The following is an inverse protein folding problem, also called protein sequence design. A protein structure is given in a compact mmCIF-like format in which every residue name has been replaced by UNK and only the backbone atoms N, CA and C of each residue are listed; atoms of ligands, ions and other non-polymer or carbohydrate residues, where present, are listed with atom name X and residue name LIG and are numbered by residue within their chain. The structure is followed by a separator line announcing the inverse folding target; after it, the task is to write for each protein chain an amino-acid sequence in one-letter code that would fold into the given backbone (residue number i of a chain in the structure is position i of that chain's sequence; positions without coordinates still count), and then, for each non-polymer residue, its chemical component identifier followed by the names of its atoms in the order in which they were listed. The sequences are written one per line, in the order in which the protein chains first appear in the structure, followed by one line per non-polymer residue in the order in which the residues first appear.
data_IF_767561056704
#
_entry.id   IF_767561056704
#
_cell.length_a   1.000
_cell.length_b   1.000
_cell.length_c   1.000
_cell.angle_alpha   90.00
_cell.angle_beta   90.00
_cell.angle_gamma   90.00
#
_symmetry.space_group_name_H-M   'P 1'
#
loop_
_entity.id
_entity.type
_entity.pdbx_description
1 polymer ?
#
# COMPACT_ATOMS: atom_id res chain seq x y z
N UNK A 1 76.85 43.81 30.04
CA UNK A 1 77.96 43.20 31.13
C UNK A 1 77.43 42.10 31.77
N UNK A 2 78.13 41.28 32.32
CA UNK A 2 78.72 39.99 30.94
C UNK A 2 78.60 38.89 31.86
N UNK A 3 78.84 37.71 30.96
CA UNK A 3 80.03 36.31 31.45
C UNK A 3 78.99 35.39 31.77
N UNK A 4 79.70 34.21 30.80
CA UNK A 4 80.51 33.51 30.38
C UNK A 4 80.51 32.26 32.08
N UNK A 5 79.99 30.59 31.57
CA UNK A 5 81.27 29.66 31.18
C UNK A 5 80.80 28.39 30.97
N UNK A 6 80.38 27.71 29.90
CA UNK A 6 81.35 26.93 29.49
C UNK A 6 81.65 25.75 30.32
N UNK A 7 81.58 24.51 29.61
CA UNK A 7 82.60 23.50 29.61
C UNK A 7 81.49 22.20 30.56
N UNK A 8 81.22 21.06 29.53
CA UNK A 8 82.09 20.16 29.15
C UNK A 8 81.92 18.64 29.48
N UNK A 9 81.66 17.93 28.36
CA UNK A 9 82.10 16.82 28.45
C UNK A 9 81.54 15.47 29.99
N UNK A 10 80.57 14.76 29.34
CA UNK A 10 81.04 13.09 29.06
C UNK A 10 79.88 12.23 28.33
N UNK A 11 80.90 11.84 27.36
CA UNK A 11 80.10 11.00 26.76
C UNK A 11 79.86 9.08 27.39
N UNK A 12 78.81 8.62 27.54
CA UNK A 12 78.71 7.65 27.62
C UNK A 12 77.32 6.69 26.63
N UNK A 13 78.62 6.00 25.70
CA UNK A 13 77.70 5.12 24.87
C UNK A 13 76.65 4.06 25.70
N UNK A 14 75.49 4.06 25.61
CA UNK A 14 74.82 2.69 26.10
C UNK A 14 74.09 2.34 25.01
N UNK A 15 74.24 1.66 24.02
CA UNK A 15 73.31 0.86 23.07
C UNK A 15 72.52 -0.53 23.52
N UNK A 16 71.08 0.16 23.99
CA UNK A 16 70.26 -0.89 24.27
C UNK A 16 69.20 -0.91 22.77
N UNK A 17 69.18 -1.91 22.58
CA UNK A 17 68.62 -2.69 20.85
C UNK A 17 66.78 -2.04 21.07
N UNK A 18 66.55 -1.16 20.68
CA UNK A 18 65.06 -1.31 20.58
C UNK A 18 64.34 -2.62 19.36
N UNK A 19 64.13 -3.55 19.61
CA UNK A 19 63.52 -4.34 18.84
C UNK A 19 62.24 -3.49 18.94
N UNK A 20 62.01 -3.12 17.70
CA UNK A 20 60.71 -2.86 17.35
C UNK A 20 59.98 -3.88 16.96
N UNK A 21 59.15 -4.37 18.03
CA UNK A 21 58.58 -5.02 17.57
C UNK A 21 57.63 -4.84 16.23
N UNK A 22 57.19 -4.86 15.29
CA UNK A 22 56.22 -4.26 14.46
C UNK A 22 54.90 -5.79 14.71
N UNK A 23 54.28 -5.69 15.55
CA UNK A 23 53.05 -6.02 15.86
C UNK A 23 52.34 -5.74 13.98
N UNK A 24 52.66 -6.49 13.23
CA UNK A 24 51.12 -6.54 12.39
C UNK A 24 50.12 -6.78 12.19
N UNK A 25 49.39 -5.42 12.53
CA UNK A 25 48.31 -6.00 12.06
C UNK A 25 47.46 -5.74 11.06
N UNK A 26 47.60 -7.32 10.84
CA UNK A 26 46.40 -7.69 9.83
C UNK A 26 45.11 -7.14 10.25
N UNK A 27 44.89 -6.07 9.81
CA UNK A 27 43.47 -5.83 8.98
C UNK A 27 43.02 -7.35 8.11
N UNK A 28 41.42 -7.79 9.38
CA UNK A 28 40.87 -8.90 8.67
C UNK A 28 41.36 -8.32 7.12
N UNK A 29 41.06 -9.39 6.03
CA UNK A 29 41.11 -9.57 5.10
C UNK A 29 39.44 -9.46 4.95
N UNK A 30 38.73 -8.05 4.57
CA UNK A 30 37.27 -8.26 3.84
C UNK A 30 37.03 -9.26 3.52
N UNK A 31 36.47 -10.48 4.20
CA UNK A 31 36.20 -11.66 3.05
C UNK A 31 35.22 -11.02 2.52
N UNK A 32 35.60 -11.65 1.01
CA UNK A 32 34.71 -11.04 -0.19
C UNK A 32 33.29 -12.06 0.28
N UNK A 33 32.49 -12.00 1.37
CA UNK A 33 31.43 -12.01 1.52
C UNK A 33 30.66 -11.14 0.36
N UNK A 34 29.72 -12.19 -0.05
CA UNK A 34 28.45 -12.07 -1.45
C UNK A 34 28.14 -10.65 -1.01
N UNK A 35 27.97 -9.62 -1.18
CA UNK A 35 26.94 -8.57 -0.95
C UNK A 35 25.90 -8.92 -1.15
N UNK A 36 24.86 -8.59 0.26
CA UNK A 36 23.75 -9.03 0.60
C UNK A 36 22.60 -8.77 -0.58
N UNK A 37 22.61 -7.88 -1.65
CA UNK A 37 22.14 -7.45 -2.45
C UNK A 37 22.99 -6.88 -3.50
N UNK A 38 22.48 -7.05 -4.71
CA UNK A 38 22.67 -6.06 -6.43
C UNK A 38 22.07 -5.91 -7.00
N UNK A 39 21.91 -4.34 -7.42
CA UNK A 39 21.24 -3.91 -8.33
C UNK A 39 21.81 -3.55 -9.34
N UNK A 40 21.00 -4.01 -10.30
CA UNK A 40 21.00 -3.94 -11.44
C UNK A 40 20.33 -3.56 -12.96
N UNK A 41 20.69 -1.91 -13.01
CA UNK A 41 20.03 -0.97 -14.03
C UNK A 41 19.15 -2.03 -14.98
N UNK A 42 17.90 -1.49 -15.57
CA UNK A 42 17.32 -2.12 -16.51
C UNK A 42 17.55 -0.62 -17.80
N UNK A 43 17.80 -1.49 -18.90
CA UNK A 43 18.16 -0.40 -20.01
C UNK A 43 17.11 0.34 -20.64
N UNK A 44 16.82 1.84 -20.37
CA UNK A 44 15.95 2.71 -21.09
C UNK A 44 14.67 2.56 -19.67
N UNK A 45 15.29 2.53 -18.58
CA UNK A 45 14.02 2.33 -17.32
C UNK A 45 15.08 3.54 -16.43
N UNK A 46 14.06 4.16 -15.25
CA UNK A 46 14.72 4.35 -14.09
C UNK A 46 14.37 3.38 -13.01
N UNK A 47 13.94 2.32 -13.37
CA UNK A 47 13.88 1.23 -12.40
C UNK A 47 14.84 -0.03 -12.50
N UNK A 48 15.18 -0.37 -11.41
CA UNK A 48 16.72 -1.35 -11.13
C UNK A 48 15.86 -2.71 -10.52
N UNK A 49 16.54 -3.53 -11.32
CA UNK A 49 16.68 -5.13 -11.12
C UNK A 49 17.06 -5.35 -9.26
N UNK A 50 16.42 -5.70 -8.38
CA UNK A 50 17.43 -5.98 -7.37
C UNK A 50 16.89 -7.34 -7.18
N UNK A 51 18.42 -7.77 -6.68
CA UNK A 51 19.00 -9.55 -6.80
C UNK A 51 19.27 -9.71 -5.20
N UNK A 52 18.88 -10.66 -4.27
CA UNK A 52 18.76 -10.66 -3.09
C UNK A 52 19.64 -12.30 -2.94
N UNK A 53 20.54 -12.25 -1.95
CA UNK A 53 21.16 -13.57 -1.58
C UNK A 53 19.97 -14.42 -0.54
N UNK A 54 20.17 -15.60 -0.56
CA UNK A 54 19.27 -16.38 0.28
C UNK A 54 19.05 -15.85 1.77
N UNK A 55 20.73 -15.11 2.30
CA UNK A 55 21.02 -15.33 3.24
C UNK A 55 20.04 -13.79 3.56
N UNK A 56 20.40 -12.86 2.60
CA UNK A 56 19.61 -11.76 2.77
C UNK A 56 18.23 -11.90 2.80
N UNK A 57 17.45 -12.25 1.83
CA UNK A 57 15.78 -12.72 1.96
C UNK A 57 15.67 -13.17 3.65
N UNK A 58 16.25 -14.27 3.88
CA UNK A 58 15.94 -14.83 4.92
C UNK A 58 15.66 -13.72 6.51
N UNK A 59 17.10 -12.92 6.33
CA UNK A 59 17.39 -11.50 7.17
C UNK A 59 16.40 -10.55 7.18
N UNK A 60 15.62 -10.21 5.97
CA UNK A 60 14.70 -9.37 5.78
C UNK A 60 13.22 -9.94 5.81
N UNK A 61 13.02 -11.59 6.27
CA UNK A 61 12.11 -11.79 6.63
C UNK A 61 10.68 -11.66 5.17
N UNK A 62 11.63 -11.97 3.63
CA UNK A 62 10.88 -11.82 2.98
C UNK A 62 10.12 -12.67 2.78
N UNK A 63 8.74 -12.07 2.19
CA UNK A 63 7.06 -13.08 1.88
C UNK A 63 6.86 -12.67 0.75
N UNK A 64 6.31 -13.04 -0.29
CA UNK A 64 5.45 -12.76 -1.63
C UNK A 64 3.69 -13.15 -1.40
N UNK A 65 3.00 -12.57 -2.24
CA UNK A 65 1.60 -12.89 -2.46
C UNK A 65 1.50 -12.97 -3.85
N UNK A 66 0.44 -13.94 -4.48
CA UNK A 66 0.09 -13.60 -5.51
C UNK A 66 -1.19 -12.13 -5.59
N UNK A 67 -0.94 -11.46 -6.71
CA UNK A 67 -1.97 -10.36 -7.19
C UNK A 67 -3.38 -11.87 -7.79
N UNK A 68 -3.77 -11.53 -6.99
CA UNK A 68 -5.79 -12.06 -7.29
C UNK A 68 -6.37 -11.20 -8.07
N UNK A 69 -7.76 -11.48 -8.48
CA UNK A 69 -8.56 -11.12 -8.54
C UNK A 69 -9.97 -11.14 -8.00
N UNK A 70 -10.41 -10.27 -7.41
CA UNK A 70 -12.12 -10.32 -6.87
C UNK A 70 -13.20 -9.56 -7.35
N UNK A 71 -14.31 -10.26 -7.55
CA UNK A 71 -15.44 -9.24 -7.60
C UNK A 71 -15.75 -8.10 -6.86
N UNK A 72 -15.18 -6.99 -6.98
CA UNK A 72 -15.63 -5.80 -6.49
C UNK A 72 -16.91 -5.12 -6.42
N UNK A 73 -17.57 -4.81 -5.90
CA UNK A 73 -19.13 -3.91 -5.38
C UNK A 73 -18.42 -2.33 -5.25
N UNK A 74 -18.51 -1.78 -6.13
CA UNK A 74 -18.31 -0.28 -6.30
C UNK A 74 -19.39 0.84 -5.91
N UNK A 75 -19.56 0.97 -4.52
CA UNK A 75 -20.77 1.70 -3.80
C UNK A 75 -20.57 2.76 -3.88
N UNK A 76 -21.78 4.22 -4.77
CA UNK A 76 -21.61 5.45 -4.56
C UNK A 76 -22.39 5.77 -3.05
N UNK A 77 -21.63 6.23 -1.95
CA UNK A 77 -22.44 6.98 -1.22
C UNK A 77 -23.30 8.12 -1.14
N UNK A 78 -24.69 8.05 -0.98
CA UNK A 78 -25.46 9.18 -0.93
C UNK A 78 -26.00 9.85 -0.05
N UNK A 79 -26.93 10.40 0.33
CA UNK A 79 -27.90 10.69 1.16
C UNK A 79 -29.14 10.59 0.23
N UNK A 80 -29.87 9.55 1.22
CA UNK A 80 -31.77 9.66 1.31
C UNK A 80 -32.65 10.47 2.25
N UNK A 81 -33.58 10.70 1.84
CA UNK A 81 -34.93 11.30 2.43
C UNK A 81 -35.70 10.40 2.79
N UNK A 82 -36.28 10.04 4.05
CA UNK A 82 -37.40 9.19 5.06
C UNK A 82 -38.41 9.98 3.89
N UNK A 83 -39.32 8.96 3.49
CA UNK A 83 -40.47 9.31 2.83
C UNK A 83 -41.41 9.61 3.85
N UNK A 84 -43.08 10.49 3.66
CA UNK A 84 -43.51 10.47 4.45
C UNK A 84 -44.05 9.15 4.29
N UNK A 85 -44.79 8.37 5.83
CA UNK A 85 -44.94 6.66 5.28
C UNK A 85 -46.91 7.01 5.19
N UNK A 86 -47.47 6.52 4.17
CA UNK A 86 -49.45 6.74 3.90
C UNK A 86 -49.77 5.77 5.07
N UNK A 87 -49.80 6.00 6.25
CA UNK A 87 -50.94 5.51 7.37
C UNK A 87 -50.21 3.47 7.51
N UNK A 88 -49.67 3.34 8.32
CA UNK A 88 -49.54 2.25 9.16
C UNK A 88 -48.91 0.88 8.74
N UNK A 89 -48.16 0.75 7.53
CA UNK A 89 -47.09 -0.29 6.77
C UNK A 89 -46.05 0.04 7.87
N UNK A 90 -45.21 -1.52 8.84
CA UNK A 90 -44.26 -1.18 9.30
C UNK A 90 -42.90 -0.69 8.08
N UNK A 91 -43.30 -0.53 6.63
CA UNK A 91 -42.03 -0.34 6.14
C UNK A 91 -42.58 0.73 5.43
N UNK A 92 -40.77 1.42 5.50
CA UNK A 92 -40.04 2.45 5.37
C UNK A 92 -39.75 2.98 4.00
N UNK A 93 -39.94 4.20 3.38
CA UNK A 93 -39.36 4.19 2.02
C UNK A 93 -38.44 5.31 1.90
N UNK A 94 -37.40 4.81 1.87
CA UNK A 94 -36.12 6.05 1.68
C UNK A 94 -35.86 6.44 0.10
N UNK A 95 -36.33 7.67 -0.58
CA UNK A 95 -35.89 8.44 -1.21
C UNK A 95 -34.62 8.97 -1.66
N UNK A 96 -33.81 8.33 -2.78
CA UNK A 96 -32.67 8.84 -3.55
C UNK A 96 -32.88 10.04 -4.62
N UNK A 97 -32.47 11.00 -4.07
CA UNK A 97 -32.38 12.01 -5.84
C UNK A 97 -30.61 12.11 -6.50
N UNK A 98 -30.79 11.70 -7.62
CA UNK A 98 -29.30 11.48 -7.78
C UNK A 98 -29.61 12.43 -9.35
N UNK A 99 -28.42 13.29 -9.68
CA UNK A 99 -27.83 13.60 -11.06
C UNK A 99 -28.55 12.54 -12.27
N UNK A 100 -28.88 12.90 -13.51
CA UNK A 100 -28.62 11.78 -14.57
C UNK A 100 -27.39 11.32 -14.73
N UNK A 101 -26.24 12.06 -15.07
CA UNK A 101 -25.22 10.95 -14.98
C UNK A 101 -24.52 10.27 -14.20
N UNK A 102 -24.94 10.46 -12.92
CA UNK A 102 -24.67 9.77 -11.55
C UNK A 102 -25.75 8.26 -11.15
N UNK A 103 -27.39 8.70 -11.72
CA UNK A 103 -28.25 8.03 -12.20
C UNK A 103 -27.61 6.83 -13.17
N UNK A 104 -27.28 7.37 -14.24
CA UNK A 104 -26.61 6.55 -15.35
C UNK A 104 -25.65 5.48 -14.78
N UNK A 105 -24.88 5.44 -13.58
CA UNK A 105 -24.18 4.24 -13.15
C UNK A 105 -24.66 3.67 -12.17
N UNK A 106 -25.52 3.52 -12.20
CA UNK A 106 -26.29 3.13 -10.96
C UNK A 106 -26.62 1.75 -11.23
N UNK A 107 -26.43 0.54 -10.71
CA UNK A 107 -27.13 -0.81 -11.01
C UNK A 107 -28.25 -1.04 -10.19
N UNK A 108 -29.35 -0.45 -10.86
CA UNK A 108 -30.82 -0.46 -10.47
C UNK A 108 -31.48 -1.92 -9.75
N UNK A 109 -30.79 -2.82 -10.57
CA UNK A 109 -31.30 -4.01 -10.03
C UNK A 109 -30.79 -4.61 -8.80
N UNK A 110 -29.63 -3.73 -8.20
CA UNK A 110 -29.14 -3.91 -7.00
C UNK A 110 -30.23 -3.10 -5.57
N UNK A 111 -30.29 -3.94 -4.72
CA UNK A 111 -30.51 -3.17 -3.33
C UNK A 111 -29.45 -2.60 -2.85
N UNK A 112 -30.34 -1.25 -2.51
CA UNK A 112 -29.62 0.03 -1.71
C UNK A 112 -28.94 -0.62 -0.26
N UNK A 113 -27.69 -0.36 0.44
CA UNK A 113 -27.21 -0.25 1.72
C UNK A 113 -28.11 0.74 2.39
N UNK A 114 -28.32 0.76 3.47
CA UNK A 114 -29.22 1.96 4.22
C UNK A 114 -28.44 1.96 5.35
N UNK A 115 -27.84 3.14 5.88
CA UNK A 115 -27.32 2.99 7.46
C UNK A 115 -27.74 4.01 8.28
N UNK A 116 -28.91 3.22 9.48
CA UNK A 116 -29.30 3.85 10.58
C UNK A 116 -29.16 3.26 11.86
N UNK A 117 -28.64 4.21 12.66
CA UNK A 117 -28.46 3.86 13.82
C UNK A 117 -26.89 3.56 14.63
N UNK A 118 -26.05 3.34 12.77
CA UNK A 118 -25.02 2.48 12.59
C UNK A 118 -24.77 1.30 12.08
N UNK A 119 -26.39 0.45 12.08
CA UNK A 119 -26.66 -0.40 11.44
C UNK A 119 -26.70 -0.34 9.78
N UNK A 120 -26.32 -1.52 9.00
CA UNK A 120 -26.41 -1.24 7.89
C UNK A 120 -27.62 -2.28 7.51
N UNK A 121 -28.64 -1.68 6.91
CA UNK A 121 -29.55 -2.37 6.44
C UNK A 121 -29.92 -2.61 4.65
N UNK A 122 -30.14 -3.53 4.49
CA UNK A 122 -30.47 -3.84 2.83
C UNK A 122 -32.06 -3.55 2.46
N UNK A 123 -31.99 -2.53 1.86
CA UNK A 123 -33.29 -1.92 1.04
C UNK A 123 -33.42 -2.24 -0.44
N UNK A 124 -34.59 -2.84 -0.84
CA UNK A 124 -34.42 -3.19 -2.13
C UNK A 124 -35.55 -1.94 -2.88
N UNK A 125 -35.08 -2.27 -3.93
CA UNK A 125 -36.35 -0.55 -4.40
C UNK A 125 -37.61 -1.43 -4.53
N UNK A 126 -38.54 -0.22 -4.29
CA UNK A 126 -39.78 -0.16 -3.85
C UNK A 126 -40.39 -0.13 -5.62
N UNK A 127 -40.73 -1.19 -6.18
CA UNK A 127 -41.07 -1.20 -7.73
C UNK A 127 -40.15 -1.04 -8.92
N UNK A 128 -41.16 -0.44 -10.10
CA UNK A 128 -40.00 -0.34 -11.10
C UNK A 128 -39.49 1.15 -10.91
N UNK A 129 -37.92 0.89 -11.65
CA UNK A 129 -37.43 2.52 -11.23
C UNK A 129 -38.41 3.47 -11.97
N UNK A 130 -38.43 4.34 -11.94
CA UNK A 130 -38.90 5.81 -12.82
C UNK A 130 -37.76 5.98 -13.66
N UNK A 131 -38.39 6.06 -14.79
CA UNK A 131 -37.35 7.04 -16.14
C UNK A 131 -36.56 8.18 -15.72
N UNK A 132 -37.40 8.89 -14.58
CA UNK A 132 -37.26 10.32 -13.89
C UNK A 132 -37.16 10.60 -12.54
N UNK A 133 -36.70 11.12 -11.83
CA UNK A 133 -37.13 11.40 -10.19
C UNK A 133 -36.15 10.83 -9.58
N UNK A 134 -36.55 10.50 -8.27
CA UNK A 134 -36.50 10.05 -7.20
C UNK A 134 -36.18 8.47 -6.99
N UNK A 135 -34.93 8.17 -7.15
CA UNK A 135 -35.47 6.37 -6.83
C UNK A 135 -35.96 6.22 -5.25
N UNK A 136 -36.38 5.34 -5.15
CA UNK A 136 -37.42 4.65 -3.85
C UNK A 136 -36.69 3.23 -3.74
N UNK A 137 -36.45 3.12 -2.15
CA UNK A 137 -36.05 2.07 -1.46
C UNK A 137 -36.64 1.15 0.07
N UNK A 138 -37.19 0.00 -0.46
CA UNK A 138 -38.07 -0.02 1.24
C UNK A 138 -36.97 -0.41 2.26
N UNK A 139 -37.73 0.20 3.17
CA UNK A 139 -36.36 -0.18 4.23
C UNK A 139 -37.22 -1.30 5.44
N UNK A 140 -37.69 -2.18 5.41
CA UNK A 140 -38.24 -3.04 6.24
C UNK A 140 -37.37 -3.01 7.65
N UNK A 141 -38.67 -3.27 9.13
CA UNK A 141 -37.95 -3.28 10.55
C UNK A 141 -37.40 -2.25 10.49
N UNK A 142 -37.30 -1.01 9.70
CA UNK A 142 -37.01 0.09 10.77
C UNK A 142 -37.97 1.48 11.14
N UNK A 143 -39.20 0.73 11.30
CA UNK A 143 -40.21 1.52 11.36
C UNK A 143 -40.24 2.23 12.85
N UNK A 144 -40.02 2.28 13.70
CA UNK A 144 -39.68 2.96 15.28
C UNK A 144 -38.20 3.66 15.22
N UNK A 145 -37.26 3.43 14.34
CA UNK A 145 -35.88 4.58 14.46
C UNK A 145 -35.78 4.78 13.38
N UNK A 146 -36.96 5.32 12.35
CA UNK A 146 -36.29 6.54 11.66
C UNK A 146 -37.63 7.29 11.17
N UNK A 147 -37.72 8.17 11.39
CA UNK A 147 -38.86 9.73 10.99
C UNK A 147 -38.80 10.07 9.63
N UNK A 148 -40.26 10.73 9.36
CA UNK A 148 -40.63 10.83 7.77
C UNK A 148 -39.63 12.36 7.39
N UNK A 149 -38.80 12.95 6.50
CA UNK A 149 -37.94 13.72 6.58
C UNK A 149 -36.68 13.57 7.11
N UNK A 150 -36.12 12.65 8.02
CA UNK A 150 -35.12 12.10 8.10
C UNK A 150 -33.86 11.78 7.06
N UNK A 151 -32.70 12.80 7.00
CA UNK A 151 -31.73 11.89 6.37
C UNK A 151 -30.80 10.39 6.61
N UNK A 152 -30.76 9.65 5.67
CA UNK A 152 -30.03 9.08 5.81
C UNK A 152 -28.73 8.39 4.87
N UNK A 153 -27.74 7.82 5.42
CA UNK A 153 -26.69 7.42 4.52
C UNK A 153 -27.03 6.45 4.07
N UNK A 154 -27.46 6.26 2.50
CA UNK A 154 -27.33 5.07 1.17
C UNK A 154 -25.65 5.11 0.35
N UNK A 155 -26.21 3.34 0.18
CA UNK A 155 -24.93 3.35 -0.65
C UNK A 155 -25.75 2.53 -1.66
N UNK A 156 -25.40 3.12 -2.78
CA UNK A 156 -26.19 2.43 -4.49
C UNK A 156 -24.58 1.73 -4.71
N UNK A 157 -25.12 0.36 -5.01
CA UNK A 157 -23.97 -0.40 -5.93
C UNK A 157 -24.27 0.42 -7.89
N UNK A 158 -23.22 0.73 -8.31
CA UNK A 158 -22.69 1.07 -9.42
C UNK A 158 -22.70 -0.21 -10.66
N UNK A 159 -22.92 0.10 -11.90
CA UNK A 159 -22.68 -0.64 -12.48
C UNK A 159 -21.23 -0.55 -13.19
N UNK A 160 -20.32 -1.59 -12.90
CA UNK A 160 -18.96 -1.52 -13.11
C UNK A 160 -18.55 -1.72 -12.16
N UNK A 161 -18.74 -2.77 -11.18
CA UNK A 161 -18.14 -3.55 -10.14
C UNK A 161 -18.12 -4.75 -11.30
N UNK A 162 -16.70 -5.59 -11.41
CA UNK A 162 -16.44 -6.31 -11.79
C UNK A 162 -15.46 -6.65 -10.98
N UNK A 163 -14.60 -7.51 -11.98
CA UNK A 163 -13.35 -8.08 -11.41
C UNK A 163 -12.21 -7.23 -11.61
N UNK A 164 -11.80 -7.20 -10.55
CA UNK A 164 -10.35 -6.03 -10.10
C UNK A 164 -9.36 -7.00 -9.37
N UNK A 165 -7.92 -6.70 -9.85
CA UNK A 165 -6.85 -6.65 -9.12
C UNK A 165 -6.49 -6.27 -7.64
N UNK A 166 -6.44 -7.44 -7.33
CA UNK A 166 -6.76 -7.24 -5.92
C UNK A 166 -4.81 -7.69 -5.21
N UNK A 167 -4.73 -7.09 -4.68
CA UNK A 167 -2.80 -7.38 -3.56
C UNK A 167 -3.18 -7.29 -2.75
N UNK A 168 -2.34 -7.69 -1.31
CA UNK A 168 -2.49 -7.58 0.49
C UNK A 168 -1.85 -6.05 0.23
N UNK A 169 -2.63 -5.11 1.46
CA UNK A 169 -2.12 -4.02 1.46
C UNK A 169 -0.29 -3.59 1.95
N UNK A 170 -0.30 -4.71 2.49
CA UNK A 170 1.46 -4.77 2.79
C UNK A 170 2.33 -4.59 1.46
N UNK A 171 1.55 -5.14 0.34
CA UNK A 171 2.59 -5.09 -1.03
C UNK A 171 2.76 -3.88 -1.57
N UNK A 172 1.69 -2.47 -1.14
CA UNK A 172 1.60 -1.22 -1.19
C UNK A 172 3.39 -0.59 -0.98
N UNK A 173 3.58 0.29 -1.54
CA UNK A 173 4.97 0.77 -1.41
C UNK A 173 4.69 2.24 -1.81
N UNK A 174 4.41 3.43 -0.90
CA UNK A 174 4.79 5.01 -1.32
C UNK A 174 6.18 5.08 -1.31
N UNK A 175 6.43 5.50 -3.43
CA UNK A 175 7.91 5.87 -3.35
C UNK A 175 7.76 7.72 -2.64
N UNK A 176 9.01 7.47 -2.39
CA UNK A 176 9.48 9.12 -1.65
C UNK A 176 9.00 10.42 -2.81
N UNK A 177 8.85 10.23 -3.89
CA UNK A 177 8.31 11.24 -4.96
C UNK A 177 6.95 11.39 -5.51
N UNK A 178 5.82 10.50 -4.17
CA UNK A 178 4.75 10.42 -4.38
C UNK A 178 4.05 9.09 -5.20
N UNK A 179 5.54 8.34 -5.90
CA UNK A 179 4.29 7.30 -6.88
C UNK A 179 4.15 6.31 -5.67
N UNK A 180 3.29 5.55 -6.45
CA UNK A 180 2.51 3.87 -5.70
C UNK A 180 3.30 3.00 -6.42
N UNK A 181 3.71 1.89 -5.56
CA UNK A 181 4.33 0.82 -6.60
C UNK A 181 4.59 -0.33 -5.61
N UNK A 182 4.83 -1.56 -6.10
CA UNK A 182 4.76 -3.05 -5.46
C UNK A 182 5.87 -3.60 -6.28
N UNK A 183 7.20 -4.64 -5.36
CA UNK A 183 7.74 -5.14 -6.11
C UNK A 183 7.34 -6.81 -6.74
N UNK A 184 7.63 -6.99 -7.87
CA UNK A 184 7.41 -7.71 -8.30
C UNK A 184 8.02 -8.94 -8.40
N UNK A 185 8.28 -10.42 -8.32
CA UNK A 185 9.03 -11.53 -8.31
C UNK A 185 9.47 -11.96 -10.15
N UNK A 186 10.28 -11.58 -10.31
CA UNK A 186 10.66 -11.75 -12.06
C UNK A 186 11.76 -12.55 -12.32
N UNK A 187 12.22 -13.60 -10.84
CA UNK A 187 13.11 -14.93 -11.06
C UNK A 187 13.20 -15.03 -9.61
N UNK A 188 14.16 -16.15 -9.15
CA UNK A 188 14.77 -16.76 -8.01
C UNK A 188 14.84 -15.34 -7.59
N UNK A 189 14.66 -14.96 -6.36
CA UNK A 189 15.20 -13.65 -5.45
C UNK A 189 15.54 -12.52 -6.12
N UNK A 190 15.08 -12.38 -7.54
CA UNK A 190 15.09 -11.18 -8.40
C UNK A 190 13.53 -10.33 -8.44
N UNK A 191 13.80 -8.84 -8.06
CA UNK A 191 12.28 -8.51 -7.81
C UNK A 191 12.51 -7.03 -8.61
N UNK A 192 11.62 -6.69 -9.12
CA UNK A 192 11.82 -4.60 -9.78
C UNK A 192 9.88 -4.03 -9.41
N UNK A 193 10.18 -3.26 -9.42
CA UNK A 193 9.39 -1.94 -8.88
C UNK A 193 8.42 -2.37 -9.82
N UNK A 194 6.97 -2.27 -10.01
CA UNK A 194 6.18 -1.92 -10.79
C UNK A 194 5.26 -1.13 -10.37
N UNK A 195 5.02 0.06 -11.18
CA UNK A 195 3.91 1.14 -10.85
C UNK A 195 2.22 0.42 -10.96
N UNK A 196 1.63 0.94 -9.40
CA UNK A 196 0.43 0.66 -9.34
C UNK A 196 -0.79 1.29 -9.14
N UNK A 197 -1.86 1.71 -9.41
CA UNK A 197 -3.04 2.59 -8.92
C UNK A 197 -3.90 2.27 -8.16
N UNK A 198 -3.86 2.53 -7.23
CA UNK A 198 -5.05 1.97 -6.00
C UNK A 198 -6.38 2.01 -6.00
N UNK A 199 -7.22 1.75 -6.26
CA UNK A 199 -8.94 1.95 -6.38
C UNK A 199 -9.21 2.59 -4.81
N UNK A 200 -9.14 1.43 -4.21
CA UNK A 200 -10.03 1.51 -2.27
C UNK A 200 -9.00 0.04 -2.30
N UNK A 201 -9.34 0.93 -0.69
CA UNK A 201 -8.68 -0.42 0.27
C UNK A 201 -10.04 -0.45 1.09
N UNK A 202 -9.92 -2.21 1.05
CA UNK A 202 -10.90 -2.75 1.98
C UNK A 202 -10.25 -3.45 2.90
N UNK A 203 -10.43 -3.05 4.62
CA UNK A 203 -9.56 -4.21 5.39
C UNK A 203 -7.57 -4.14 4.91
N UNK A 204 -7.37 -5.48 4.83
CA UNK A 204 -6.04 -5.69 3.86
C UNK A 204 -5.59 -5.82 2.91
N UNK A 205 -6.99 -5.54 2.19
CA UNK A 205 -6.63 -5.66 1.25
C UNK A 205 -6.73 -4.11 -0.31
N UNK A 206 -5.75 -3.95 -1.01
CA UNK A 206 -5.72 -2.99 -1.86
C UNK A 206 -6.15 -3.23 -3.20
N UNK A 207 -7.41 -3.05 -3.65
CA UNK A 207 -7.98 -3.00 -4.62
C UNK A 207 -7.25 -2.21 -6.24
N UNK A 208 -6.73 -2.55 -7.17
CA UNK A 208 -6.08 -1.57 -7.82
C UNK A 208 -7.24 -1.26 -8.92
N UNK A 209 -6.90 -0.40 -9.99
CA UNK A 209 -7.28 0.08 -11.17
C UNK A 209 -6.03 -0.18 -12.00
N UNK A 210 -4.53 -0.52 -11.62
CA UNK A 210 -3.95 -0.86 -12.41
C UNK A 210 -2.58 -1.29 -11.85
N UNK A 211 -2.45 -2.22 -12.24
CA UNK A 211 -1.30 -3.21 -11.81
C UNK A 211 -0.65 -4.35 -12.27
N UNK A 212 0.29 -5.09 -11.77
CA UNK A 212 0.63 -6.79 -12.18
C UNK A 212 -0.81 -7.77 -12.54
N UNK A 213 -0.29 -8.25 -13.73
CA UNK A 213 -1.42 -9.31 -14.07
C UNK A 213 -1.71 -10.31 -13.10
N UNK A 214 -3.12 -10.77 -12.77
CA UNK A 214 -3.42 -11.36 -11.63
C UNK A 214 -2.46 -12.93 -11.65
N UNK A 215 -2.03 -13.87 -11.03
CA UNK A 215 -0.85 -14.72 -10.77
C UNK A 215 0.56 -14.38 -10.66
N UNK A 216 0.60 -12.76 -10.58
CA UNK A 216 2.22 -12.49 -10.42
C UNK A 216 2.28 -12.16 -8.90
N UNK A 217 3.74 -12.68 -8.51
CA UNK A 217 4.20 -12.70 -7.28
C UNK A 217 4.26 -11.17 -7.06
N UNK A 218 4.34 -10.63 -5.87
CA UNK A 218 4.39 -9.71 -4.96
C UNK A 218 4.97 -9.31 -3.81
N UNK A 219 5.53 -8.74 -3.49
CA UNK A 219 6.53 -8.74 -2.02
C UNK A 219 5.88 -8.02 -0.98
N UNK A 220 5.00 -8.86 -0.10
CA UNK A 220 4.60 -8.77 0.97
C UNK A 220 4.77 -7.68 2.20
N UNK A 221 6.68 -8.78 2.58
CA UNK A 221 7.55 -8.05 3.47
C UNK A 221 8.89 -8.33 3.14
N UNK A 222 9.30 -6.71 3.10
CA UNK A 222 10.74 -6.53 2.87
C UNK A 222 10.93 -5.70 1.41
N UNK A 223 9.60 -5.29 1.58
CA UNK A 223 9.10 -4.18 0.27
C UNK A 223 9.88 -3.22 0.54
N UNK A 224 9.91 -2.21 1.75
CA UNK A 224 10.58 -1.50 2.00
C UNK A 224 12.15 -1.67 2.11
N UNK A 225 12.82 -2.39 2.48
CA UNK A 225 14.25 -2.81 2.32
C UNK A 225 15.00 -3.23 0.54
N UNK A 226 13.66 -3.30 -0.05
CA UNK A 226 13.92 -3.98 -1.57
C UNK A 226 14.29 -2.08 -2.14
N UNK A 227 13.05 -0.99 -1.47
CA UNK A 227 13.63 0.25 -2.29
C UNK A 227 14.37 0.42 -1.76
N UNK A 228 14.57 0.70 -0.53
CA UNK A 228 16.29 1.12 0.47
C UNK A 228 17.02 0.82 -0.28
N UNK A 229 17.48 -0.80 -0.49
CA UNK A 229 18.53 -0.93 -1.42
C UNK A 229 18.49 -0.96 -2.91
N UNK A 230 17.77 -0.29 -3.77
CA UNK A 230 17.40 -0.01 -5.06
C UNK A 230 17.77 1.44 -4.70
N UNK A 231 18.00 2.57 -4.14
CA UNK A 231 17.98 3.86 -4.11
C UNK A 231 19.44 3.91 -3.46
N UNK A 232 19.73 3.10 -2.48
CA UNK A 232 21.24 3.19 -1.46
C UNK A 232 22.11 3.35 -2.69
N UNK A 233 22.33 2.63 -3.88
CA UNK A 233 23.49 2.47 -4.59
C UNK A 233 23.60 3.40 -5.94
N UNK A 234 22.55 4.62 -5.67
CA UNK A 234 22.56 5.58 -6.55
C UNK A 234 22.53 7.01 -6.35
N UNK A 235 23.44 6.64 -5.32
CA UNK A 235 23.78 7.82 -3.99
C UNK A 235 25.57 8.22 -4.20
N UNK A 236 26.12 7.21 -4.42
CA UNK A 236 27.73 7.27 -4.67
C UNK A 236 28.10 7.74 -5.77
#
# INVERSE_FOLDING_TARGET
MPRRNVTALLLLLVAVGLTAGACGYSAPAEGEGDEPAKVEPIEDSDISKVVLTEDAAKRIGLETSQVTTQSVEEGLPVTGLVAPNPAGSGTVVVQVSLPAAERAKVDLSQPAQVTVAGDSLVAPMAGEPPAAGPLAYELDGAGSSVHAGQRLRVELQLTGGGERLTIPYSAVIYGVEGGVWTYTSVGPLTFVRAPITVASVQGDTAVLRKGPPAGTEVVTVGGEELLGTEFAIEGE
#
